data_IF_484330321275
#
_entry.id   IF_484330321275
#
_cell.length_a   1.000
_cell.length_b   1.000
_cell.length_c   1.000
_cell.angle_alpha   90.00
_cell.angle_beta   90.00
_cell.angle_gamma   90.00
#
_symmetry.space_group_name_H-M   'P 1'
#
loop_
_entity.id
_entity.type
_entity.pdbx_description
1 polymer ?
#
# COMPACT_ATOMS: atom_id res chain seq x y z
N UNK A 1 -16.33 -15.74 -10.68
CA UNK A 1 -15.95 -15.30 -9.46
C UNK A 1 -15.69 -14.07 -8.95
N UNK A 2 -16.24 -14.27 -7.70
CA UNK A 2 -16.60 -12.73 -7.47
C UNK A 2 -15.17 -13.02 -6.06
N UNK A 3 -14.91 -11.87 -6.32
CA UNK A 3 -13.60 -11.31 -5.33
C UNK A 3 -14.41 -11.60 -3.74
N UNK A 4 -13.19 -11.67 -3.02
CA UNK A 4 -13.92 -11.50 -1.83
C UNK A 4 -13.60 -9.74 -1.33
N UNK A 5 -14.37 -9.23 -0.11
CA UNK A 5 -14.15 -8.03 -0.08
C UNK A 5 -12.49 -7.64 0.74
N UNK A 6 -12.36 -8.76 1.59
CA UNK A 6 -11.13 -8.38 1.88
C UNK A 6 -9.62 -8.35 0.64
N UNK A 7 -9.96 -9.27 -0.85
CA UNK A 7 -9.33 -9.00 -1.70
C UNK A 7 -9.05 -7.62 -2.45
N UNK A 8 -10.33 -7.50 -2.56
CA UNK A 8 -10.49 -6.36 -3.10
C UNK A 8 -9.79 -4.82 -2.20
N UNK A 9 -9.84 -4.77 -0.79
CA UNK A 9 -9.11 -4.20 0.20
C UNK A 9 -7.69 -4.20 -0.76
N UNK A 10 -7.08 -5.26 -0.44
CA UNK A 10 -5.40 -5.49 -0.44
C UNK A 10 -5.51 -5.28 -2.43
N UNK A 11 -6.21 -5.28 -2.96
CA UNK A 11 -5.93 -4.70 -4.50
C UNK A 11 -5.86 -3.40 -4.24
N UNK A 12 -6.88 -2.54 -3.89
CA UNK A 12 -7.09 -1.26 -3.62
C UNK A 12 -5.39 -0.40 -2.81
N UNK A 13 -5.34 -1.35 -1.90
CA UNK A 13 -3.96 -0.66 -0.85
C UNK A 13 -2.86 -0.90 -1.88
N UNK A 14 -2.57 -2.11 -2.60
CA UNK A 14 -1.45 -2.24 -4.11
C UNK A 14 -1.60 -0.98 -4.83
N UNK A 15 -2.58 -0.90 -4.95
CA UNK A 15 -2.91 0.38 -5.98
C UNK A 15 -2.36 1.55 -5.37
N UNK A 16 -2.55 2.17 -4.45
CA UNK A 16 -2.46 3.10 -3.51
C UNK A 16 -0.74 3.49 -3.74
N UNK A 17 -0.39 2.38 -3.43
CA UNK A 17 1.08 1.92 -3.00
C UNK A 17 1.40 2.61 -4.36
N UNK A 18 1.45 1.72 -5.16
CA UNK A 18 1.76 1.94 -6.40
C UNK A 18 1.91 3.60 -6.63
N UNK A 19 0.64 4.28 -6.68
CA UNK A 19 -0.10 5.42 -6.87
C UNK A 19 1.22 6.51 -6.15
N UNK A 20 1.67 6.07 -4.45
CA UNK A 20 2.33 7.02 -3.81
C UNK A 20 3.89 6.90 -3.89
N UNK A 21 4.27 5.44 -4.77
CA UNK A 21 5.78 5.66 -5.62
C UNK A 21 5.50 6.70 -6.69
N UNK A 22 4.95 6.61 -7.66
CA UNK A 22 4.80 7.82 -8.75
C UNK A 22 4.67 8.95 -8.27
N UNK A 23 3.94 9.41 -7.41
CA UNK A 23 4.51 10.63 -6.85
C UNK A 23 5.14 11.01 -6.17
N UNK A 24 5.99 9.65 -5.50
CA UNK A 24 7.37 9.90 -4.58
C UNK A 24 8.40 10.88 -5.63
N UNK A 25 8.44 10.02 -7.05
CA UNK A 25 9.05 10.30 -7.98
C UNK A 25 9.09 11.57 -8.61
N UNK A 26 8.33 12.32 -7.91
CA UNK A 26 8.17 13.72 -8.49
C UNK A 26 7.98 14.59 -7.46
N UNK A 27 8.12 14.20 -6.10
CA UNK A 27 8.38 15.45 -4.96
C UNK A 27 9.26 15.51 -4.72
N UNK A 28 9.47 16.41 -4.17
CA UNK A 28 10.58 17.12 -3.68
C UNK A 28 11.17 16.25 -2.43
N UNK A 29 12.54 16.50 -2.35
CA UNK A 29 13.23 15.10 -1.27
C UNK A 29 12.64 15.07 0.15
N UNK A 30 12.32 16.12 0.76
CA UNK A 30 11.38 15.94 1.88
C UNK A 30 10.43 14.98 1.71
N UNK A 31 9.44 16.05 1.02
CA UNK A 31 8.14 15.04 0.82
C UNK A 31 8.22 13.75 -0.18
N UNK A 32 8.91 13.59 -0.87
CA UNK A 32 9.39 12.08 -1.07
C UNK A 32 9.66 11.12 0.25
N UNK A 33 10.13 11.97 1.04
CA UNK A 33 11.14 11.29 2.43
C UNK A 33 9.44 10.74 3.24
N UNK A 34 8.44 11.73 3.25
CA UNK A 34 7.23 11.68 3.60
C UNK A 34 6.22 9.89 3.42
N UNK A 35 6.47 10.57 1.63
CA UNK A 35 5.63 9.54 1.33
C UNK A 35 6.28 8.48 1.24
N UNK A 36 7.47 8.07 1.35
CA UNK A 36 7.84 6.36 1.63
C UNK A 36 7.98 5.95 2.81
N UNK A 37 7.89 7.16 3.84
CA UNK A 37 6.88 6.52 5.25
C UNK A 37 5.48 6.43 5.52
N UNK A 38 4.85 6.82 4.87
CA UNK A 38 3.73 6.10 4.11
C UNK A 38 3.74 4.97 3.55
N UNK A 39 4.80 4.66 2.31
CA UNK A 39 4.18 3.72 1.86
C UNK A 39 4.31 2.44 2.50
N UNK A 40 5.94 2.65 3.75
CA UNK A 40 6.23 1.65 4.30
C UNK A 40 5.07 1.35 5.52
N UNK A 41 4.04 2.28 5.81
CA UNK A 41 2.99 1.77 7.14
C UNK A 41 1.97 0.80 6.18
N UNK A 42 2.02 0.97 5.18
CA UNK A 42 0.98 0.37 3.99
C UNK A 42 1.14 -0.95 3.70
N UNK A 43 2.29 -0.82 3.58
CA UNK A 43 2.83 -2.51 3.21
C UNK A 43 2.60 -3.23 4.26
N UNK A 44 3.10 -3.04 5.35
CA UNK A 44 3.24 -3.33 7.07
C UNK A 44 1.77 -3.39 7.06
N UNK A 45 0.93 -2.85 6.54
CA UNK A 45 -0.50 -3.40 7.31
C UNK A 45 -1.32 -4.35 6.38
N UNK A 46 -0.81 -4.42 5.36
CA UNK A 46 -1.14 -5.43 4.14
C UNK A 46 -0.59 -6.64 4.55
N UNK A 47 0.57 -6.75 4.92
CA UNK A 47 1.66 -8.14 5.32
C UNK A 47 0.45 -8.59 6.44
N UNK A 48 0.69 -8.09 7.65
CA UNK A 48 -0.05 -8.06 8.39
C UNK A 48 -1.17 -8.83 8.31
N UNK A 49 -2.08 -8.37 7.50
CA UNK A 49 -3.50 -8.66 6.55
C UNK A 49 -3.07 -10.10 6.27
N UNK A 50 -2.61 -10.18 5.22
CA UNK A 50 -2.36 -11.35 4.76
C UNK A 50 -2.08 -12.07 5.32
N UNK A 51 -1.04 -12.32 6.28
CA UNK A 51 -0.59 -13.59 7.46
C UNK A 51 -2.01 -13.55 8.41
N UNK A 52 -3.03 -12.39 9.25
CA UNK A 52 -3.86 -13.31 9.34
C UNK A 52 -5.06 -14.00 8.73
N UNK A 53 -4.98 -13.60 7.43
CA UNK A 53 -6.18 -14.12 6.70
C UNK A 53 -5.49 -15.89 6.09
N UNK A 54 -3.91 -16.00 6.58
CA UNK A 54 -3.62 -17.81 6.23
C UNK A 54 -3.81 -18.51 7.23
N UNK A 55 -3.86 -17.90 8.68
CA UNK A 55 -4.13 -18.70 9.89
C UNK A 55 -6.10 -19.27 9.31
#
# INVERSE_FOLDING_TARGET
MHKTTRQAIQETLRQAIDDLYALAKEADSEDAKHIYEIIERLKRFNEEDEEKASI
#
